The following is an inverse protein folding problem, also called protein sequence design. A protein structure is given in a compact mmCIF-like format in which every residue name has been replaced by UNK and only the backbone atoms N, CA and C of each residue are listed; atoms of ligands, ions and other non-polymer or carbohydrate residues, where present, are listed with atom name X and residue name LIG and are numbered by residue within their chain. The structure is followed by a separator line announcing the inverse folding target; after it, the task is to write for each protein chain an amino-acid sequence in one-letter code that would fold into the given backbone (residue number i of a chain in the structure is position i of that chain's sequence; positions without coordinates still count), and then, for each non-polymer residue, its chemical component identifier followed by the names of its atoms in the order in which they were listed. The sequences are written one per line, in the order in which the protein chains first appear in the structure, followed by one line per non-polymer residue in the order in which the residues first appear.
data_IF_742336975819
#
_entry.id   IF_742336975819
#
_cell.length_a   1.000
_cell.length_b   1.000
_cell.length_c   1.000
_cell.angle_alpha   90.00
_cell.angle_beta   90.00
_cell.angle_gamma   90.00
#
_symmetry.space_group_name_H-M   'P 1'
#
loop_
_entity.id
_entity.type
_entity.pdbx_description
1 polymer ?
#
# COMPACT_ATOMS: atom_id res chain seq x y z
N UNK A 1 -13.83 11.95 -2.63
CA UNK A 1 -12.46 11.40 -2.92
C UNK A 1 -12.25 9.81 -3.15
N UNK A 2 -11.37 9.42 -3.83
CA UNK A 2 -11.21 8.60 -4.22
C UNK A 2 -10.66 7.61 -3.72
N UNK A 3 -10.33 6.01 -4.05
CA UNK A 3 -9.43 5.31 -3.55
C UNK A 3 -8.32 5.34 -4.17
N UNK A 4 -7.22 4.68 -2.69
CA UNK A 4 -5.60 5.31 -3.37
C UNK A 4 -5.57 3.58 -3.68
N UNK A 5 -4.65 3.68 -4.80
CA UNK A 5 -4.31 2.22 -5.22
C UNK A 5 -2.75 1.98 -5.19
N UNK A 6 -2.49 1.01 -4.37
CA UNK A 6 -0.86 0.60 -4.33
C UNK A 6 -0.32 -0.26 -4.91
N UNK A 7 0.50 0.46 -5.96
CA UNK A 7 1.49 -1.08 -7.05
C UNK A 7 1.94 -1.57 -5.61
N UNK A 8 1.98 -2.67 -5.42
CA UNK A 8 2.74 -3.74 -4.57
C UNK A 8 4.31 -3.83 -5.28
N UNK A 9 4.20 -4.20 -6.48
CA UNK A 9 5.36 -4.03 -7.11
C UNK A 9 6.27 -2.83 -6.72
N UNK A 10 5.92 -1.56 -6.35
CA UNK A 10 6.60 -0.50 -5.83
C UNK A 10 6.62 -1.24 -4.33
N UNK A 11 6.20 -1.27 -3.29
CA UNK A 11 6.19 -1.51 -1.74
C UNK A 11 7.67 -2.18 -1.98
N UNK A 12 7.74 -3.62 -2.85
CA UNK A 12 8.81 -4.74 -2.97
C UNK A 12 9.86 -3.89 -3.01
N UNK A 13 10.03 -2.82 -4.07
CA UNK A 13 11.34 -2.53 -4.60
C UNK A 13 11.63 -1.32 -3.23
N UNK A 14 10.69 -0.70 -2.79
CA UNK A 14 10.65 0.14 -1.61
C UNK A 14 11.76 -0.54 -0.52
N UNK A 15 11.42 -1.88 -0.22
CA UNK A 15 11.80 -2.70 0.68
C UNK A 15 12.96 -3.21 0.65
N UNK A 16 13.58 -3.77 -0.69
CA UNK A 16 14.51 -3.96 -1.02
C UNK A 16 16.32 -2.78 -1.23
N UNK A 17 15.74 -1.58 -1.37
CA UNK A 17 16.15 -0.31 -1.10
C UNK A 17 15.98 0.06 0.08
N UNK A 18 15.27 -0.56 1.19
CA UNK A 18 15.02 0.34 2.43
C UNK A 18 14.99 1.90 2.57
N UNK A 19 14.39 2.02 1.29
CA UNK A 19 13.65 3.90 1.25
C UNK A 19 12.35 3.70 2.40
N UNK A 20 12.77 4.28 3.32
CA UNK A 20 12.23 4.26 4.38
C UNK A 20 10.92 5.39 4.70
N UNK A 21 11.47 6.58 4.45
CA UNK A 21 10.95 8.02 3.93
C UNK A 21 9.93 7.56 3.09
N UNK A 22 10.03 7.10 2.11
CA UNK A 22 8.97 6.53 0.57
C UNK A 22 8.09 5.75 1.07
N UNK A 23 8.53 5.31 1.80
CA UNK A 23 7.73 4.03 2.68
C UNK A 23 6.36 4.27 3.12
N UNK A 24 6.60 5.53 3.79
CA UNK A 24 6.24 6.33 4.96
C UNK A 24 5.20 6.95 4.58
N UNK A 25 5.39 7.95 3.48
CA UNK A 25 4.64 8.78 2.41
C UNK A 25 3.31 8.33 1.80
N UNK A 26 3.89 6.75 1.33
CA UNK A 26 2.88 6.36 1.09
C UNK A 26 1.85 5.53 1.87
N UNK A 27 2.55 5.31 3.10
CA UNK A 27 1.10 4.72 4.03
C UNK A 27 0.44 5.53 4.70
N UNK A 28 1.53 6.96 4.45
CA UNK A 28 0.23 7.95 5.46
C UNK A 28 -0.45 8.62 4.76
N UNK A 29 -0.54 8.66 3.34
CA UNK A 29 -1.40 8.53 2.35
C UNK A 29 -2.42 7.46 2.54
N UNK A 30 -2.28 6.37 2.40
CA UNK A 30 -2.89 5.10 2.32
C UNK A 30 -3.88 5.40 3.59
N UNK A 31 -3.42 5.66 4.59
CA UNK A 31 -4.25 6.22 6.14
C UNK A 31 -5.38 6.78 6.05
N UNK A 32 -5.33 8.55 5.39
CA UNK A 32 -5.94 8.95 5.33
C UNK A 32 -6.67 8.78 4.43
N UNK A 33 -6.86 8.13 3.19
CA UNK A 33 -7.64 7.24 2.51
C UNK A 33 -8.36 6.70 3.44
N UNK A 34 -8.27 6.05 3.94
CA UNK A 34 -8.87 4.92 5.16
C UNK A 34 -9.60 5.54 6.30
N UNK A 35 -9.27 6.63 6.94
CA UNK A 35 -9.08 7.70 7.95
C UNK A 35 -10.69 8.75 7.04
N UNK A 36 -10.56 8.95 5.93
CA UNK A 36 -11.62 9.58 4.83
C UNK A 36 -12.69 8.57 4.38
N UNK A 37 -13.22 7.64 5.11
CA UNK A 37 -13.86 6.54 4.83
C UNK A 37 -13.77 5.81 3.47
N UNK A 38 -12.68 6.02 2.52
CA UNK A 38 -12.70 5.61 1.28
C UNK A 38 -11.45 4.20 1.09
N UNK A 39 -11.25 3.47 0.39
CA UNK A 39 -10.72 2.38 0.36
C UNK A 39 -9.03 2.16 -0.33
N UNK A 40 -8.30 1.38 0.33
CA UNK A 40 -6.97 1.24 0.06
C UNK A 40 -7.04 0.15 -1.45
N UNK A 41 -6.83 0.06 -2.32
CA UNK A 41 -6.55 -1.20 -3.41
C UNK A 41 -5.44 -1.71 -3.47
N UNK A 42 -4.95 -2.85 -3.41
CA UNK A 42 -3.77 -3.21 -3.54
C UNK A 42 -3.88 -3.96 -4.65
N UNK A 43 -3.10 -3.78 -6.03
CA UNK A 43 -2.64 -4.36 -6.95
C UNK A 43 -1.11 -4.61 -7.71
N UNK A 44 -1.04 -5.53 -8.00
CA UNK A 44 0.63 -6.11 -8.49
C UNK A 44 0.47 -5.89 -10.14
N UNK A 45 1.39 -5.53 -10.33
CA UNK A 45 1.44 -5.33 -12.02
C UNK A 45 2.70 -6.37 -12.90
N UNK A 46 1.75 -7.25 -13.80
CA UNK A 46 2.55 -8.01 -14.27
C UNK A 46 3.75 -7.25 -15.12
N UNK A 47 4.31 -8.15 -16.29
CA UNK A 47 5.03 -7.83 -17.07
C UNK A 47 4.63 -7.15 -18.09
N UNK A 48 3.26 -7.70 -18.69
CA UNK A 48 2.78 -6.50 -19.51
C UNK A 48 2.11 -4.95 -19.15
N UNK A 49 2.23 -4.34 -18.03
CA UNK A 49 1.49 -3.56 -17.23
C UNK A 49 0.19 -3.89 -16.99
N UNK A 50 -0.73 -4.56 -17.21
CA UNK A 50 -1.62 -4.63 -16.39
C UNK A 50 -2.12 -5.44 -14.55
N UNK A 51 -2.65 -4.52 -14.50
CA UNK A 51 -2.34 -4.86 -12.77
C UNK A 51 -3.80 -5.74 -12.42
N UNK A 52 -3.50 -6.32 -11.58
CA UNK A 52 -4.82 -7.34 -10.75
C UNK A 52 -4.94 -7.04 -9.72
N UNK A 53 -5.68 -6.68 -8.90
CA UNK A 53 -6.34 -6.62 -7.49
C UNK A 53 -6.35 -7.59 -6.87
N UNK A 54 -5.74 -7.47 -5.83
CA UNK A 54 -5.88 -8.90 -4.79
C UNK A 54 -5.96 -8.80 -3.43
N UNK A 55 -6.36 -7.27 -3.40
CA UNK A 55 -6.60 -7.27 -1.17
C UNK A 55 -7.46 -5.89 -1.77
N UNK A 56 -8.43 -5.28 -0.89
CA UNK A 56 -8.86 -4.14 -0.51
C UNK A 56 -8.64 -3.93 0.80
N UNK A 57 -8.03 -3.08 1.64
CA UNK A 57 -8.27 -2.17 2.78
C UNK A 57 -9.70 -1.05 3.13
N UNK A 58 -9.98 -1.51 3.77
CA UNK A 58 -11.43 -0.72 4.05
C UNK A 58 -11.41 -0.41 5.53
N UNK A 59 -10.54 -1.01 5.89
CA UNK A 59 -10.66 -0.47 7.77
C UNK A 59 -9.41 -0.18 8.18
N UNK A 60 -8.66 0.43 9.77
CA UNK A 60 -7.57 0.73 10.07
C UNK A 60 -6.67 -0.63 10.94
N UNK A 61 -7.90 -1.14 10.94
CA UNK A 61 -6.99 -3.01 11.38
C UNK A 61 -6.42 -3.23 10.85
N UNK A 62 -7.22 -3.46 9.61
CA UNK A 62 -6.20 -4.31 7.89
C UNK A 62 -4.58 -3.53 7.63
N UNK A 63 -5.08 -2.29 7.79
CA UNK A 63 -3.97 -1.13 7.23
C UNK A 63 -3.33 -1.51 8.35
N UNK A 64 -3.07 -1.04 9.43
CA UNK A 64 -2.03 -1.46 10.63
C UNK A 64 -1.60 -2.87 10.15
N UNK A 65 -1.87 -3.68 10.10
CA UNK A 65 -1.21 -5.09 9.76
C UNK A 65 -0.68 -5.17 8.83
N UNK A 66 -1.22 -4.77 7.52
CA UNK A 66 -0.50 -4.39 6.34
C UNK A 66 0.77 -3.68 6.47
N UNK A 67 0.76 -2.31 7.17
CA UNK A 67 2.02 -1.59 7.66
C UNK A 67 2.76 -2.54 8.40
N UNK A 68 2.81 -3.17 9.50
CA UNK A 68 3.83 -4.04 10.08
C UNK A 68 4.26 -4.84 9.48
N UNK A 69 3.29 -5.61 8.23
CA UNK A 69 4.18 -6.64 7.55
C UNK A 69 5.27 -5.90 6.52
N UNK A 70 4.74 -4.99 5.83
CA UNK A 70 5.72 -3.91 5.25
C UNK A 70 7.25 -3.53 5.98
N UNK A 71 6.64 -2.97 6.84
CA UNK A 71 7.62 -2.42 8.00
C UNK A 71 8.48 -3.44 8.88
N UNK A 72 7.90 -4.25 9.44
CA UNK A 72 8.53 -5.30 9.49
C UNK A 72 10.48 -5.78 9.66
N UNK A 73 10.88 -5.44 8.40
CA UNK A 73 12.19 -5.82 7.86
C UNK A 73 13.08 -4.29 7.74
N UNK A 74 12.18 -3.20 8.43
CA UNK A 74 13.12 -2.00 7.79
C UNK A 74 13.72 -1.51 8.95
#
# INVERSE_FOLDING_TARGET
MEDYVIIVNRIEDLQLTQDRSELELIFERAKRTIVGGQDVILVRQNRNGQEEKFQTISNEQDFEEYRKQVFRFL
#
